data_IF_072137737193
#
_entry.id   IF_072137737193
#
_cell.length_a   1.000
_cell.length_b   1.000
_cell.length_c   1.000
_cell.angle_alpha   90.00
_cell.angle_beta   90.00
_cell.angle_gamma   90.00
#
_symmetry.space_group_name_H-M   'P 1'
#
loop_
_entity.id
_entity.type
_entity.pdbx_description
1 polymer ?
#
# COMPACT_ATOMS: atom_id res chain seq x y z
N UNK A 1 27.39 -26.29 -5.59
CA UNK A 1 27.47 -26.14 -7.18
C UNK A 1 27.86 -25.18 -8.12
N UNK A 2 28.44 -24.82 -8.79
CA UNK A 2 28.76 -24.11 -9.93
C UNK A 2 26.96 -23.75 -10.52
N UNK A 3 26.59 -22.77 -10.58
CA UNK A 3 25.76 -22.22 -11.55
C UNK A 3 26.18 -21.48 -12.82
N UNK A 4 25.67 -22.06 -13.70
CA UNK A 4 26.27 -21.78 -15.47
C UNK A 4 25.18 -20.80 -16.16
N UNK A 5 25.41 -19.78 -16.02
CA UNK A 5 24.07 -18.72 -16.40
C UNK A 5 24.29 -18.59 -18.41
N UNK A 6 23.49 -19.36 -18.58
CA UNK A 6 23.56 -19.24 -20.55
C UNK A 6 23.04 -18.28 -21.04
N UNK A 7 23.81 -17.05 -21.91
CA UNK A 7 22.74 -16.24 -22.85
C UNK A 7 22.76 -16.41 -24.25
N UNK A 8 21.40 -16.27 -24.67
CA UNK A 8 20.74 -17.19 -26.25
C UNK A 8 20.47 -15.63 -26.68
N UNK A 9 20.94 -15.74 -27.87
CA UNK A 9 20.50 -14.56 -28.71
C UNK A 9 20.14 -15.12 -30.46
N UNK A 10 18.90 -14.53 -30.88
CA UNK A 10 18.66 -14.67 -31.82
C UNK A 10 18.90 -13.52 -32.59
N UNK A 11 19.56 -14.07 -33.91
CA UNK A 11 20.13 -12.49 -34.83
C UNK A 11 18.54 -12.68 -35.69
N UNK A 12 18.86 -11.29 -36.42
CA UNK A 12 17.70 -11.01 -37.64
C UNK A 12 17.44 -11.69 -38.41
N UNK A 13 18.50 -12.54 -38.87
CA UNK A 13 18.59 -13.65 -39.85
C UNK A 13 18.17 -15.07 -39.30
N UNK A 14 17.44 -15.12 -38.07
CA UNK A 14 17.12 -16.36 -37.85
C UNK A 14 18.16 -16.93 -36.75
N UNK A 15 19.20 -16.78 -36.98
CA UNK A 15 20.44 -17.83 -36.41
C UNK A 15 20.06 -17.59 -35.11
N UNK A 16 20.58 -18.61 -34.14
CA UNK A 16 20.33 -18.65 -32.63
C UNK A 16 21.47 -19.14 -32.13
N UNK A 17 22.62 -18.14 -31.19
CA UNK A 17 23.53 -17.83 -30.58
C UNK A 17 23.75 -18.25 -28.92
N UNK A 18 24.15 -19.02 -28.43
CA UNK A 18 24.61 -18.99 -27.21
C UNK A 18 26.27 -18.88 -26.97
N UNK A 19 25.90 -17.93 -25.39
CA UNK A 19 27.22 -18.29 -24.89
C UNK A 19 26.97 -18.91 -23.31
N UNK A 20 28.47 -19.11 -22.97
CA UNK A 20 28.10 -19.41 -21.69
C UNK A 20 28.99 -18.61 -20.62
N UNK A 21 28.55 -18.38 -19.69
CA UNK A 21 29.20 -17.14 -18.68
C UNK A 21 29.97 -17.70 -17.59
N UNK A 22 30.16 -19.57 -17.95
CA UNK A 22 30.83 -20.47 -16.96
C UNK A 22 32.52 -19.99 -16.49
N UNK A 23 32.65 -20.09 -15.32
CA UNK A 23 33.90 -19.47 -14.62
C UNK A 23 35.14 -19.93 -15.54
N UNK A 24 35.65 -19.52 -15.93
CA UNK A 24 37.05 -20.20 -17.31
C UNK A 24 36.61 -20.06 -18.65
N UNK A 25 35.45 -19.95 -19.14
CA UNK A 25 34.98 -20.15 -20.42
C UNK A 25 35.37 -18.83 -21.04
N UNK A 26 35.59 -18.77 -22.58
CA UNK A 26 35.94 -17.74 -23.34
C UNK A 26 34.48 -17.66 -23.83
N UNK A 27 33.96 -15.90 -24.03
CA UNK A 27 32.66 -15.73 -24.13
C UNK A 27 33.08 -15.59 -25.51
N UNK A 28 32.87 -16.90 -26.64
CA UNK A 28 32.27 -16.91 -27.64
C UNK A 28 30.27 -16.92 -27.78
N UNK A 29 30.42 -16.24 -28.83
CA UNK A 29 29.04 -16.48 -29.02
C UNK A 29 28.95 -17.36 -30.60
N UNK A 30 28.03 -19.07 -30.01
CA UNK A 30 28.18 -19.92 -30.78
C UNK A 30 27.23 -20.21 -31.60
N UNK A 31 26.97 -20.48 -32.39
CA UNK A 31 26.06 -20.53 -33.40
C UNK A 31 25.04 -22.18 -33.16
N UNK A 32 24.02 -21.69 -32.34
CA UNK A 32 23.50 -23.22 -32.27
C UNK A 32 22.68 -23.65 -33.55
N UNK A 33 21.83 -22.78 -34.06
CA UNK A 33 21.10 -23.32 -35.13
C UNK A 33 20.20 -21.99 -35.51
N UNK A 34 19.32 -22.48 -36.18
CA UNK A 34 18.51 -21.65 -36.53
C UNK A 34 17.42 -21.58 -35.74
N UNK A 35 16.35 -20.51 -35.25
CA UNK A 35 15.18 -20.13 -34.06
C UNK A 35 14.10 -20.68 -35.33
N UNK A 36 13.16 -21.33 -34.74
CA UNK A 36 11.52 -21.34 -35.44
C UNK A 36 11.22 -20.37 -35.67
N UNK A 37 10.44 -20.07 -36.86
CA UNK A 37 9.91 -19.16 -37.49
C UNK A 37 8.50 -18.90 -37.24
N UNK A 38 7.30 -17.89 -36.75
CA UNK A 38 6.24 -17.93 -36.68
C UNK A 38 5.58 -16.40 -36.96
N UNK A 39 4.26 -16.73 -37.92
CA UNK A 39 3.94 -15.26 -37.96
C UNK A 39 3.55 -14.42 -37.23
N UNK A 40 3.15 -13.11 -37.37
CA UNK A 40 2.61 -12.24 -36.09
C UNK A 40 1.77 -12.25 -35.41
N UNK A 41 0.42 -13.06 -36.50
CA UNK A 41 -0.38 -13.68 -35.96
C UNK A 41 -0.52 -15.06 -35.12
N UNK A 42 0.46 -15.64 -35.12
CA UNK A 42 0.40 -16.94 -34.49
C UNK A 42 1.29 -16.78 -33.17
N UNK A 43 1.77 -16.07 -33.37
CA UNK A 43 2.67 -15.22 -32.50
C UNK A 43 1.62 -14.59 -31.03
N UNK A 44 0.94 -14.11 -31.55
CA UNK A 44 0.23 -13.19 -31.10
C UNK A 44 -1.18 -14.01 -29.89
N UNK A 45 -0.81 -15.62 -30.63
CA UNK A 45 -2.13 -16.26 -30.38
C UNK A 45 -1.03 -17.18 -29.53
N UNK A 46 0.30 -17.76 -29.36
CA UNK A 46 1.07 -18.06 -28.72
C UNK A 46 1.16 -17.61 -27.34
N UNK A 47 1.19 -16.24 -27.96
CA UNK A 47 1.80 -15.16 -26.26
C UNK A 47 0.28 -15.29 -25.68
N UNK A 48 -0.99 -14.88 -26.45
CA UNK A 48 -2.06 -15.16 -25.41
C UNK A 48 -2.20 -16.42 -25.09
N UNK A 49 -1.99 -17.91 -25.28
CA UNK A 49 -1.97 -18.95 -24.23
C UNK A 49 -1.12 -19.14 -23.60
N UNK A 50 0.25 -18.55 -23.82
CA UNK A 50 1.16 -18.59 -22.66
C UNK A 50 0.66 -17.75 -21.48
N UNK A 51 0.15 -16.33 -21.85
CA UNK A 51 -0.15 -15.46 -20.53
C UNK A 51 -0.91 -15.76 -19.44
N UNK A 52 -1.72 -17.26 -19.59
CA UNK A 52 -2.27 -17.99 -18.44
C UNK A 52 -1.45 -18.51 -17.68
N UNK A 53 -0.12 -18.86 -17.94
CA UNK A 53 0.56 -19.53 -17.10
C UNK A 53 2.12 -18.51 -16.46
N UNK A 54 2.16 -18.79 -15.01
CA UNK A 54 3.15 -18.61 -14.46
C UNK A 54 4.39 -19.59 -14.50
N UNK A 55 5.79 -18.92 -14.12
CA UNK A 55 6.68 -19.43 -14.50
C UNK A 55 6.92 -20.03 -13.09
N UNK A 56 6.12 -20.57 -11.87
CA UNK A 56 5.96 -21.01 -11.34
C UNK A 56 5.35 -22.86 -11.18
N UNK A 57 4.90 -22.64 -12.67
CA UNK A 57 3.94 -24.01 -12.76
C UNK A 57 2.08 -23.92 -12.78
N UNK A 58 2.23 -22.75 -11.68
CA UNK A 58 0.23 -22.86 -11.42
C UNK A 58 -0.35 -22.06 -12.65
N UNK A 59 -1.68 -22.87 -12.98
CA UNK A 59 -2.31 -22.04 -13.73
C UNK A 59 -3.10 -21.22 -13.17
N UNK A 60 -3.17 -19.97 -14.05
CA UNK A 60 -3.53 -19.00 -13.76
C UNK A 60 -5.13 -19.20 -14.40
N UNK A 61 -6.57 -18.90 -13.88
CA UNK A 61 -7.63 -19.14 -13.88
C UNK A 61 -8.19 -18.73 -15.36
N UNK A 62 -8.45 -19.18 -16.77
CA UNK A 62 -7.98 -19.36 -18.36
C UNK A 62 -9.91 -18.54 -18.26
N UNK A 63 -10.44 -18.41 -17.51
CA UNK A 63 -11.80 -17.59 -17.85
C UNK A 63 -11.49 -16.07 -18.41
N UNK A 64 -11.52 -15.77 -19.86
CA UNK A 64 -11.25 -14.62 -20.53
C UNK A 64 -12.61 -13.97 -20.05
N UNK A 65 -12.76 -13.43 -18.52
CA UNK A 65 -13.72 -11.90 -18.59
C UNK A 65 -12.53 -11.40 -19.35
N UNK A 66 -13.13 -10.48 -19.88
CA UNK A 66 -12.68 -9.28 -20.75
C UNK A 66 -12.86 -8.60 -19.16
N UNK A 67 -12.45 -8.08 -18.67
CA UNK A 67 -12.21 -7.44 -17.28
C UNK A 67 -11.98 -5.96 -18.05
N UNK A 68 -12.76 -5.08 -17.83
CA UNK A 68 -12.91 -3.82 -18.05
C UNK A 68 -11.75 -3.04 -17.32
N UNK A 69 -10.73 -2.68 -17.85
CA UNK A 69 -9.70 -1.93 -17.61
C UNK A 69 -10.73 -1.33 -15.86
N UNK A 70 -10.33 -1.99 -14.83
CA UNK A 70 -10.74 -1.44 -13.75
C UNK A 70 -10.62 -0.27 -13.37
N UNK A 71 -11.75 0.89 -13.01
CA UNK A 71 -11.24 2.33 -12.92
C UNK A 71 -10.41 2.62 -11.13
N UNK A 72 -9.03 2.46 -11.50
CA UNK A 72 -8.19 2.56 -10.49
C UNK A 72 -8.30 3.90 -9.46
N UNK A 73 -9.03 4.35 -9.70
CA UNK A 73 -9.19 5.97 -9.04
C UNK A 73 -9.86 5.28 -7.53
N UNK A 74 -9.48 5.90 -6.28
CA UNK A 74 -9.68 5.33 -4.97
C UNK A 74 -11.06 6.05 -4.59
N UNK A 75 -11.53 6.78 -5.65
CA UNK A 75 -13.32 6.86 -5.42
C UNK A 75 -14.20 5.95 -6.19
N UNK A 76 -13.92 5.10 -6.98
CA UNK A 76 -14.32 4.48 -8.00
C UNK A 76 -13.80 2.93 -6.41
N UNK A 77 -13.04 3.09 -6.38
CA UNK A 77 -12.19 1.65 -5.43
C UNK A 77 -13.26 1.99 -4.25
N UNK A 78 -13.42 2.97 -3.19
CA UNK A 78 -14.67 2.99 -2.31
C UNK A 78 -15.89 2.95 -2.52
N UNK A 79 -16.32 3.09 -3.99
CA UNK A 79 -17.75 3.22 -4.24
C UNK A 79 -18.17 4.84 -3.87
N UNK A 80 -17.37 5.81 -4.20
CA UNK A 80 -17.87 6.86 -4.06
C UNK A 80 -18.14 7.78 -5.46
N UNK A 81 -18.89 8.75 -5.73
CA UNK A 81 -18.96 8.87 -7.09
C UNK A 81 -18.17 10.47 -7.16
N UNK A 82 -17.83 11.14 -5.73
CA UNK A 82 -17.60 12.44 -6.01
C UNK A 82 -17.04 12.43 -4.59
N UNK A 83 -15.93 13.86 -4.09
CA UNK A 83 -15.27 13.87 -2.85
C UNK A 83 -16.04 13.73 -1.32
N UNK A 84 -16.92 14.50 -2.35
CA UNK A 84 -18.24 15.24 -1.54
C UNK A 84 -18.77 13.95 -0.40
N UNK A 85 -19.39 12.72 -1.33
CA UNK A 85 -19.76 12.04 -1.22
C UNK A 85 -19.21 11.04 0.35
N UNK A 86 -17.75 11.48 0.24
CA UNK A 86 -16.85 10.74 1.79
C UNK A 86 -16.61 11.41 2.80
N UNK A 87 -17.68 11.62 3.65
CA UNK A 87 -18.26 12.38 5.07
C UNK A 87 -18.18 11.12 6.14
N UNK A 88 -18.07 11.61 7.06
CA UNK A 88 -18.52 10.84 8.48
C UNK A 88 -19.73 9.96 8.53
N UNK A 89 -20.64 10.77 7.14
CA UNK A 89 -21.56 9.04 7.33
C UNK A 89 -21.73 8.12 6.24
N UNK A 90 -20.17 7.87 5.76
CA UNK A 90 -19.82 6.90 5.47
C UNK A 90 -19.23 5.84 6.74
N UNK A 91 -18.94 6.65 8.11
CA UNK A 91 -17.79 5.69 8.93
C UNK A 91 -19.40 4.63 9.36
N UNK A 92 -18.59 3.70 9.53
CA UNK A 92 -19.49 2.74 9.97
C UNK A 92 -18.45 1.97 11.99
N UNK A 93 -19.02 2.10 12.41
CA UNK A 93 -18.73 1.29 13.84
C UNK A 93 -19.08 -0.11 13.76
N UNK A 94 -17.57 -0.76 13.24
CA UNK A 94 -17.67 -2.45 13.33
C UNK A 94 -17.53 -3.08 14.42
N UNK A 95 -18.35 -4.07 14.71
CA UNK A 95 -18.62 -5.19 15.93
C UNK A 95 -16.99 -5.43 15.81
N UNK A 96 -16.69 -6.35 17.33
CA UNK A 96 -15.24 -6.81 17.53
C UNK A 96 -15.09 -8.03 16.50
N UNK A 97 -16.08 -8.92 16.39
CA UNK A 97 -16.12 -9.71 15.57
C UNK A 97 -16.75 -9.58 13.89
N UNK A 98 -16.54 -8.48 13.64
CA UNK A 98 -16.87 -7.76 12.14
C UNK A 98 -15.69 -8.51 11.49
N UNK A 99 -15.90 -8.68 10.23
CA UNK A 99 -14.96 -9.34 9.41
C UNK A 99 -14.22 -8.35 8.55
N UNK A 100 -14.90 -6.88 8.48
CA UNK A 100 -14.66 -5.49 7.63
C UNK A 100 -13.55 -4.96 8.88
N UNK A 101 -13.58 -5.12 10.06
CA UNK A 101 -13.00 -4.62 10.85
C UNK A 101 -11.27 -4.51 10.64
N UNK A 102 -10.39 -3.33 10.38
CA UNK A 102 -9.53 -3.02 9.91
C UNK A 102 -9.36 -3.57 8.85
N UNK A 103 -10.24 -3.66 7.86
CA UNK A 103 -9.75 -4.14 6.53
C UNK A 103 -10.04 -2.66 5.60
N UNK A 104 -8.40 -2.76 5.02
CA UNK A 104 -8.61 -1.39 3.86
C UNK A 104 -8.61 -1.80 2.55
N UNK A 105 -9.14 -1.06 1.82
CA UNK A 105 -9.58 -1.44 0.04
C UNK A 105 -7.63 -0.69 0.06
N UNK A 106 -7.01 -1.33 -1.10
CA UNK A 106 -5.80 -0.75 -1.37
C UNK A 106 -5.52 -1.14 -3.06
N UNK A 107 -6.23 -1.42 -3.60
CA UNK A 107 -6.27 -1.60 -5.09
C UNK A 107 -6.97 -2.95 -6.02
N UNK A 108 -6.71 -3.30 -6.80
CA UNK A 108 -7.11 -4.16 -7.41
C UNK A 108 -6.33 -5.10 -7.79
N UNK A 109 -6.70 -6.76 -7.69
CA UNK A 109 -6.20 -7.71 -7.74
C UNK A 109 -5.85 -8.09 -9.68
N UNK A 110 -5.02 -8.46 -9.96
CA UNK A 110 -4.41 -8.89 -11.66
C UNK A 110 -4.52 -10.19 -11.77
N UNK A 111 -4.82 -10.93 -12.43
CA UNK A 111 -5.83 -10.15 -13.89
C UNK A 111 -6.89 -9.84 -13.67
N UNK A 112 -7.50 -10.50 -12.37
CA UNK A 112 -8.97 -10.82 -12.10
C UNK A 112 -10.00 -9.19 -11.79
N UNK A 113 -9.10 -8.11 -11.52
CA UNK A 113 -10.35 -6.72 -11.65
C UNK A 113 -10.61 -6.85 -9.54
N UNK A 114 -10.64 -7.73 -8.97
CA UNK A 114 -11.55 -8.08 -7.91
C UNK A 114 -10.40 -6.53 -6.90
N UNK A 115 -11.04 -5.96 -5.83
CA UNK A 115 -10.96 -5.36 -5.09
C UNK A 115 -9.88 -5.91 -3.85
N UNK A 116 -9.06 -5.12 -3.96
CA UNK A 116 -7.99 -6.50 -3.09
C UNK A 116 -7.88 -5.83 -1.80
N UNK A 117 -7.75 -6.17 -0.60
CA UNK A 117 -8.05 -5.68 0.95
C UNK A 117 -6.81 -6.04 1.31
N UNK A 118 -6.14 -5.14 2.55
CA UNK A 118 -5.17 -5.70 3.41
C UNK A 118 -5.85 -5.73 4.31
N UNK A 119 -6.02 -6.66 5.25
CA UNK A 119 -6.34 -6.72 6.80
C UNK A 119 -5.74 -6.86 7.95
N UNK A 120 -5.32 -6.05 8.48
CA UNK A 120 -4.31 -5.70 9.44
C UNK A 120 -4.53 -6.59 11.26
N UNK A 121 -5.91 -7.30 11.46
CA UNK A 121 -6.06 -7.82 11.94
C UNK A 121 -5.10 -8.91 11.99
N UNK A 122 -5.30 -9.59 13.84
CA UNK A 122 -4.35 -11.01 14.28
C UNK A 122 -5.08 -12.49 13.38
N UNK A 123 -4.15 -13.13 12.89
CA UNK A 123 -4.53 -14.75 12.20
C UNK A 123 -5.72 -15.32 12.77
N UNK A 124 -5.76 -14.91 14.12
CA UNK A 124 -6.91 -15.43 15.14
C UNK A 124 -8.18 -15.06 14.83
N UNK A 125 -8.15 -13.44 14.32
CA UNK A 125 -9.27 -12.94 13.25
C UNK A 125 -9.44 -13.15 12.22
N UNK A 126 -8.62 -13.66 12.08
CA UNK A 126 -8.31 -14.01 10.12
C UNK A 126 -7.77 -13.30 9.49
N UNK A 127 -7.52 -12.28 10.08
CA UNK A 127 -6.44 -11.39 9.57
C UNK A 127 -5.11 -11.96 9.23
N UNK A 128 -4.53 -10.62 8.27
CA UNK A 128 -2.93 -11.38 7.70
C UNK A 128 -1.75 -10.74 8.34
N UNK A 129 -2.20 -10.21 9.76
CA UNK A 129 -1.67 -10.34 10.84
C UNK A 129 -0.99 -8.50 11.24
N UNK A 130 -0.91 -8.18 12.53
CA UNK A 130 -1.37 -6.88 12.97
C UNK A 130 0.40 -5.96 12.20
N UNK A 131 1.22 -6.44 11.71
CA UNK A 131 2.60 -5.69 11.29
C UNK A 131 3.00 -6.33 9.75
N UNK A 132 3.43 -5.18 9.34
CA UNK A 132 4.21 -5.15 8.29
C UNK A 132 4.91 -4.57 7.50
N UNK A 133 5.60 -4.77 6.48
CA UNK A 133 6.21 -3.97 5.54
C UNK A 133 5.81 -3.33 4.06
N UNK A 134 6.45 -2.29 3.66
CA UNK A 134 6.02 -2.08 2.14
C UNK A 134 7.25 -1.44 1.86
N UNK A 135 7.72 -2.04 0.59
CA UNK A 135 8.56 -2.11 -0.13
C UNK A 135 8.74 -1.30 -1.56
N UNK A 136 9.62 -0.08 -1.84
CA UNK A 136 9.21 0.07 -3.25
C UNK A 136 10.03 1.18 -3.58
N UNK A 137 11.15 1.13 -5.04
CA UNK A 137 12.10 1.84 -5.40
C UNK A 137 11.25 3.41 -5.27
N UNK A 138 11.93 4.36 -5.53
CA UNK A 138 11.49 5.74 -6.20
C UNK A 138 10.79 5.38 -7.58
N UNK A 139 9.27 5.79 -7.79
CA UNK A 139 8.72 6.29 -8.92
C UNK A 139 8.24 4.82 -9.10
N UNK A 140 8.12 3.69 -7.96
CA UNK A 140 7.30 2.75 -7.72
C UNK A 140 5.57 2.83 -7.51
N UNK A 141 5.44 3.93 -7.07
CA UNK A 141 4.22 3.90 -6.33
C UNK A 141 4.30 3.93 -4.65
N UNK A 142 5.02 3.78 -4.03
CA UNK A 142 5.36 3.61 -2.67
C UNK A 142 4.60 4.73 -1.94
N UNK A 143 4.71 5.72 -2.25
CA UNK A 143 3.62 6.84 -1.55
C UNK A 143 2.38 7.10 -1.79
N UNK A 144 2.05 6.66 -2.98
CA UNK A 144 0.31 6.59 -3.21
C UNK A 144 0.21 5.67 -2.60
N UNK A 145 0.39 4.70 -2.52
CA UNK A 145 0.08 3.16 -2.22
C UNK A 145 -0.39 3.29 -0.50
N UNK A 146 0.62 4.04 0.00
CA UNK A 146 0.56 4.32 1.65
C UNK A 146 -0.45 5.64 1.56
N UNK A 147 -0.82 6.45 0.55
CA UNK A 147 -1.89 7.29 0.78
C UNK A 147 -3.23 6.54 0.78
N UNK A 148 -3.30 5.54 -0.21
CA UNK A 148 -4.59 5.08 -0.81
C UNK A 148 -4.68 4.08 0.48
N UNK A 149 -3.68 3.64 1.32
CA UNK A 149 -4.07 2.48 2.62
C UNK A 149 -4.64 3.39 3.96
N UNK A 150 -4.00 3.89 3.87
CA UNK A 150 -4.55 5.24 4.91
C UNK A 150 -6.09 5.77 4.80
N UNK A 151 -6.15 6.27 3.41
CA UNK A 151 -7.21 6.86 3.02
C UNK A 151 -8.44 6.04 3.03
N UNK A 152 -8.26 4.69 2.92
CA UNK A 152 -8.84 3.90 3.08
C UNK A 152 -9.66 3.21 4.33
N UNK A 153 -8.49 3.51 5.29
CA UNK A 153 -9.23 2.91 6.57
C UNK A 153 -10.00 4.57 7.06
N UNK A 154 -9.43 6.18 6.34
CA UNK A 154 -10.12 6.75 6.87
C UNK A 154 -11.45 7.20 6.25
N UNK A 155 -11.77 6.61 5.32
CA UNK A 155 -12.88 6.23 4.74
C UNK A 155 -14.25 5.53 5.27
N UNK A 156 -14.09 4.53 5.76
CA UNK A 156 -14.63 3.65 6.02
C UNK A 156 -14.90 3.56 8.29
N UNK A 157 -13.94 4.19 9.15
CA UNK A 157 -13.15 3.73 10.24
C UNK A 157 -13.75 5.44 11.35
N UNK A 158 -14.42 5.06 12.12
CA UNK A 158 -14.55 6.12 13.10
C UNK A 158 -13.09 6.29 14.32
N UNK A 159 -13.18 7.72 14.52
CA UNK A 159 -11.75 7.60 15.08
C UNK A 159 -12.17 7.21 16.56
N UNK A 160 -13.08 6.22 17.24
CA UNK A 160 -13.17 5.70 18.38
C UNK A 160 -12.37 4.13 18.06
N UNK A 161 -12.55 4.17 16.55
CA UNK A 161 -12.48 2.56 16.37
C UNK A 161 -10.61 2.61 15.41
N UNK A 162 -10.33 3.57 15.09
CA UNK A 162 -8.85 3.49 14.25
C UNK A 162 -8.10 5.09 14.52
N UNK A 163 -7.14 5.23 14.89
CA UNK A 163 -6.14 6.28 15.05
C UNK A 163 -4.75 5.82 14.32
N UNK A 164 -3.92 6.87 14.08
CA UNK A 164 -2.54 6.80 13.48
C UNK A 164 -1.73 7.54 13.67
N UNK A 165 -0.60 7.20 13.69
CA UNK A 165 0.68 8.07 13.85
C UNK A 165 1.24 7.61 12.37
N UNK A 166 1.66 8.89 11.84
CA UNK A 166 2.39 9.04 10.53
C UNK A 166 3.35 9.78 10.47
N UNK A 167 5.02 8.74 10.18
CA UNK A 167 6.27 9.42 10.33
C UNK A 167 6.78 9.17 9.32
N UNK A 168 7.47 10.72 8.98
CA UNK A 168 8.34 10.60 7.64
C UNK A 168 9.73 11.14 8.41
N UNK A 169 10.85 10.46 7.51
CA UNK A 169 12.27 10.64 8.34
C UNK A 169 13.05 11.71 7.80
N UNK A 170 12.86 11.57 6.38
CA UNK A 170 13.28 12.97 5.19
C UNK A 170 12.29 14.25 4.72
N UNK A 171 11.20 13.68 5.41
CA UNK A 171 10.65 14.92 5.42
C UNK A 171 9.84 15.58 4.09
N UNK A 172 9.91 14.05 3.68
CA UNK A 172 8.51 13.79 2.38
C UNK A 172 7.30 14.36 2.55
N UNK A 173 6.64 14.28 1.39
CA UNK A 173 5.17 15.02 1.05
C UNK A 173 4.17 13.59 1.43
N UNK A 174 4.38 12.42 1.59
CA UNK A 174 3.70 11.31 2.24
C UNK A 174 2.65 11.32 2.74
N UNK A 175 2.39 12.33 3.51
CA UNK A 175 1.24 12.48 4.50
C UNK A 175 0.16 13.54 4.42
N UNK A 176 1.43 14.81 3.29
CA UNK A 176 0.16 15.93 3.40
C UNK A 176 -1.18 16.17 2.85
N UNK A 177 -2.15 16.75 4.17
CA UNK A 177 -3.27 17.37 3.77
C UNK A 177 -4.16 16.61 4.88
N UNK A 178 -3.21 15.06 5.31
CA UNK A 178 -4.11 14.22 6.68
C UNK A 178 -4.09 15.40 7.94
N UNK A 179 -3.58 16.32 8.30
CA UNK A 179 -3.20 16.43 9.15
C UNK A 179 -4.95 16.54 10.26
N UNK A 180 -5.40 17.70 9.47
CA UNK A 180 -7.02 17.77 10.28
C UNK A 180 -7.65 16.84 10.28
N UNK A 181 -7.28 15.39 10.48
CA UNK A 181 -8.41 14.15 10.22
C UNK A 181 -8.43 13.70 11.63
N UNK A 182 -9.43 13.62 12.20
CA UNK A 182 -9.62 13.29 13.93
C UNK A 182 -8.76 12.30 14.54
N UNK A 183 -8.88 11.08 13.27
CA UNK A 183 -7.72 9.82 13.40
C UNK A 183 -6.34 10.08 13.64
N UNK A 184 -6.01 10.83 12.99
CA UNK A 184 -4.06 11.30 12.79
C UNK A 184 -3.97 12.21 14.07
N UNK A 185 -3.31 11.35 15.54
CA UNK A 185 -2.59 11.82 16.44
C UNK A 185 -1.86 12.47 16.04
N UNK A 186 -0.97 12.65 15.45
CA UNK A 186 0.41 12.89 15.03
C UNK A 186 0.97 12.46 14.08
N UNK A 187 1.92 13.73 12.78
CA UNK A 187 2.39 13.78 11.69
C UNK A 187 3.76 14.75 12.56
N UNK A 188 4.57 13.06 11.98
CA UNK A 188 6.02 13.80 12.65
C UNK A 188 7.19 13.53 11.05
N UNK A 189 7.35 14.69 10.67
CA UNK A 189 7.94 14.77 9.61
C UNK A 189 9.72 15.56 10.04
N UNK A 190 9.99 15.16 8.81
CA UNK A 190 11.48 15.73 8.49
C UNK A 190 13.10 15.14 9.92
N UNK A 191 12.04 13.85 10.45
CA UNK A 191 12.70 13.55 11.93
C UNK A 191 14.42 13.32 11.83
N UNK A 192 14.85 13.65 10.71
CA UNK A 192 16.46 13.15 10.16
C UNK A 192 16.99 14.86 10.97
N UNK A 193 16.86 15.26 11.29
CA UNK A 193 17.03 16.60 11.93
C UNK A 193 17.18 17.07 13.16
N UNK A 194 15.92 16.29 13.63
CA UNK A 194 15.26 16.49 15.43
C UNK A 194 15.67 15.00 15.95
N UNK A 195 17.00 15.14 16.43
CA UNK A 195 17.53 14.08 17.17
C UNK A 195 16.16 13.79 18.55
N UNK A 196 16.19 14.95 19.47
CA UNK A 196 14.96 15.34 20.50
C UNK A 196 13.31 14.83 20.30
N UNK A 197 12.97 15.47 18.85
CA UNK A 197 11.93 14.88 18.11
C UNK A 197 11.52 13.26 18.58
N UNK A 198 12.84 12.63 17.98
CA UNK A 198 13.11 11.15 17.82
C UNK A 198 12.88 10.39 19.43
N UNK A 199 13.44 11.06 20.20
CA UNK A 199 13.85 10.63 21.76
C UNK A 199 12.49 10.53 22.10
N UNK A 200 11.75 11.77 22.58
CA UNK A 200 10.58 12.03 22.51
C UNK A 200 9.74 11.26 22.03
N UNK A 201 9.35 10.81 20.51
CA UNK A 201 8.67 9.73 20.00
C UNK A 201 8.73 8.28 20.57
N UNK A 202 10.39 8.24 21.17
CA UNK A 202 10.30 6.23 21.43
C UNK A 202 9.40 6.39 23.19
N UNK A 203 9.75 7.58 23.79
CA UNK A 203 9.31 7.76 25.03
C UNK A 203 7.57 7.79 24.92
N UNK A 204 7.02 8.29 24.20
CA UNK A 204 5.65 8.48 23.82
C UNK A 204 4.81 7.15 23.26
N UNK A 205 5.82 6.69 22.59
CA UNK A 205 5.27 4.90 22.20
C UNK A 205 5.47 4.02 23.14
N UNK A 206 6.16 4.33 23.64
CA UNK A 206 6.65 3.74 25.03
C UNK A 206 5.61 3.74 26.03
N UNK A 207 5.40 4.56 26.44
CA UNK A 207 4.40 5.45 27.47
C UNK A 207 3.09 4.59 26.85
N UNK A 208 2.50 4.88 25.43
CA UNK A 208 1.60 4.35 25.34
C UNK A 208 1.13 2.81 25.28
N UNK A 209 1.93 2.08 24.84
CA UNK A 209 2.29 0.48 25.83
C UNK A 209 2.06 0.50 27.23
N UNK A 210 2.25 0.56 27.63
CA UNK A 210 2.73 0.84 29.26
C UNK A 210 1.12 1.24 29.25
N UNK A 211 0.74 2.38 28.94
CA UNK A 211 -0.85 2.47 29.40
C UNK A 211 -1.89 1.97 28.60
N UNK A 212 -1.57 0.97 27.91
CA UNK A 212 -2.47 0.16 27.28
C UNK A 212 -2.62 -1.19 27.79
N UNK A 213 -1.64 -1.38 28.34
CA UNK A 213 -1.03 -2.45 29.45
C UNK A 213 -1.71 -2.49 31.03
N UNK A 214 -1.62 -1.28 31.40
CA UNK A 214 -2.23 -0.55 32.68
C UNK A 214 -3.76 -0.58 32.20
N UNK A 215 -4.36 -0.47 31.48
CA UNK A 215 -5.67 -0.45 30.73
C UNK A 215 -6.32 -2.05 31.16
N UNK A 216 -5.31 -2.77 30.57
CA UNK A 216 -6.18 -4.50 30.29
C UNK A 216 -5.91 -4.68 31.50
N UNK A 217 -5.05 -4.44 32.41
CA UNK A 217 -4.53 -4.96 33.87
C UNK A 217 -5.87 -4.50 34.79
N UNK A 218 -5.99 -2.98 34.51
CA UNK A 218 -7.17 -3.03 35.61
C UNK A 218 -8.70 -3.59 35.07
N UNK A 219 -8.78 -3.75 33.48
CA UNK A 219 -10.17 -4.67 33.36
C UNK A 219 -9.81 -6.20 33.42
N UNK A 220 -8.72 -6.79 34.09
CA UNK A 220 -8.77 -7.89 34.59
C UNK A 220 -8.40 -9.28 33.57
N UNK A 221 -8.42 -7.94 32.21
CA UNK A 221 -7.99 -9.17 30.64
C UNK A 221 -6.57 -9.27 30.14
N UNK A 222 -6.06 -9.78 29.56
CA UNK A 222 -4.48 -9.96 29.17
C UNK A 222 -4.59 -9.75 27.41
N UNK A 223 -5.75 -9.67 26.65
CA UNK A 223 -5.62 -8.94 25.14
C UNK A 223 -6.72 -8.10 25.05
N UNK A 224 -6.78 -7.65 24.33
CA UNK A 224 -7.74 -6.38 24.01
C UNK A 224 -9.12 -7.36 23.79
N UNK A 225 -9.15 -7.95 22.59
CA UNK A 225 -10.77 -8.72 22.18
C UNK A 225 -11.31 -9.33 23.61
N UNK A 226 -10.62 -9.38 24.61
CA UNK A 226 -11.67 -9.65 25.86
C UNK A 226 -11.80 -8.45 26.53
N UNK A 227 -11.48 -6.92 26.53
CA UNK A 227 -11.74 -5.94 26.85
C UNK A 227 -12.87 -5.58 26.07
N UNK A 228 -12.46 -5.59 24.49
CA UNK A 228 -13.93 -5.17 23.80
C UNK A 228 -14.92 -5.73 24.05
N UNK A 229 -14.97 -7.30 23.81
CA UNK A 229 -16.06 -8.30 23.96
C UNK A 229 -16.64 -7.78 25.96
N UNK A 230 -16.14 -7.44 26.38
CA UNK A 230 -16.58 -7.12 28.14
C UNK A 230 -17.34 -5.33 27.81
N UNK A 231 -17.10 -4.93 27.13
CA UNK A 231 -17.32 -3.11 26.69
C UNK A 231 -18.96 -3.48 25.49
N UNK A 232 -18.96 -4.23 24.47
CA UNK A 232 -19.83 -4.83 24.01
C UNK A 232 -20.83 -5.21 24.69
N UNK A 233 -20.41 -6.20 25.57
CA UNK A 233 -21.31 -6.65 26.77
C UNK A 233 -22.19 -5.33 27.94
N UNK A 234 -21.56 -4.47 27.60
CA UNK A 234 -21.84 -3.54 28.87
C UNK A 234 -21.68 -2.93 30.24
N UNK A 235 -20.02 -3.80 29.92
CA UNK A 235 -19.19 -2.79 31.35
C UNK A 235 -18.79 -1.08 30.54
N UNK A 236 -18.86 -0.55 31.31
CA UNK A 236 -18.19 0.44 31.67
C UNK A 236 -16.78 0.38 31.40
N UNK A 237 -16.36 0.41 30.48
CA UNK A 237 -14.97 0.37 29.71
C UNK A 237 -14.90 1.39 28.77
N UNK A 238 -13.91 2.60 28.74
CA UNK A 238 -13.68 3.48 27.59
C UNK A 238 -13.38 2.72 26.55
N UNK A 239 -14.11 3.35 25.10
CA UNK A 239 -13.06 2.83 24.01
C UNK A 239 -11.48 3.30 23.81
N UNK A 240 -11.14 2.02 23.40
CA UNK A 240 -9.51 2.02 22.77
C UNK A 240 -9.43 1.92 21.33
N UNK A 241 -9.49 3.07 21.14
CA UNK A 241 -8.97 2.93 18.96
C UNK A 241 -7.55 1.94 18.86
N UNK A 242 -7.89 0.84 17.74
CA UNK A 242 -6.56 0.30 17.49
C UNK A 242 -5.80 1.69 16.80
N UNK A 243 -4.22 1.47 16.91
CA UNK A 243 -3.47 2.33 16.65
C UNK A 243 -2.72 2.02 15.67
N UNK A 244 -2.69 2.56 14.93
CA UNK A 244 -1.92 2.15 13.47
C UNK A 244 -1.08 3.29 13.23
N UNK A 245 0.65 2.70 13.35
CA UNK A 245 2.23 3.31 13.41
C UNK A 245 2.46 3.26 11.83
N UNK A 246 2.78 3.92 10.98
CA UNK A 246 3.25 4.26 10.32
C UNK A 246 4.59 4.44 9.88
N UNK A 247 5.83 4.22 9.32
CA UNK A 247 6.57 5.10 9.63
C UNK A 247 7.24 4.89 8.00
N UNK A 248 7.69 5.85 7.37
CA UNK A 248 7.94 6.41 5.91
C UNK A 248 9.62 6.60 6.19
N UNK A 249 10.24 5.76 4.72
CA UNK A 249 11.95 5.74 5.10
C UNK A 249 12.75 5.04 6.45
N UNK A 250 11.84 4.04 6.46
CA UNK A 250 12.59 3.21 8.16
C UNK A 250 13.86 2.90 8.05
N UNK A 251 14.12 2.62 6.41
CA UNK A 251 15.84 2.44 6.47
C UNK A 251 16.39 3.30 7.21
N UNK A 252 16.43 4.34 6.40
CA UNK A 252 17.16 5.64 6.94
C UNK A 252 16.87 6.20 8.74
N UNK A 253 16.04 5.51 9.15
CA UNK A 253 15.83 6.09 10.16
C UNK A 253 16.58 4.69 11.03
N UNK A 254 16.63 3.53 10.73
CA UNK A 254 17.85 2.27 11.41
C UNK A 254 18.89 2.67 11.38
N UNK A 255 19.00 2.81 10.05
CA UNK A 255 20.69 3.17 9.58
C UNK A 255 21.58 4.67 10.91
N UNK A 256 20.26 5.56 10.98
CA UNK A 256 21.26 6.51 11.41
C UNK A 256 20.58 6.73 13.42
N UNK A 257 20.17 5.72 13.30
CA UNK A 257 19.22 5.73 14.95
C UNK A 257 19.03 4.36 15.23
N UNK A 258 19.96 3.05 15.56
CA UNK A 258 19.69 1.46 15.66
C UNK A 258 19.48 1.64 16.63
N UNK A 259 19.01 2.37 18.11
CA UNK A 259 19.04 1.85 19.31
C UNK A 259 17.49 2.03 19.23
N UNK A 260 16.67 2.09 18.33
CA UNK A 260 15.61 2.29 17.26
C UNK A 260 14.54 0.76 17.44
N UNK A 261 15.59 -0.10 17.22
CA UNK A 261 15.53 -1.23 17.40
C UNK A 261 14.83 -2.49 18.29
N UNK A 262 15.17 -1.68 19.41
CA UNK A 262 14.75 -2.62 20.84
C UNK A 262 12.64 -1.88 20.85
N UNK A 263 13.03 -0.87 20.45
CA UNK A 263 11.62 -0.07 20.09
C UNK A 263 10.92 -1.19 19.57
N UNK A 264 10.64 -0.91 18.29
CA UNK A 264 10.49 -2.00 17.22
C UNK A 264 10.32 -3.19 17.41
N UNK A 265 10.78 -4.03 18.05
CA UNK A 265 10.68 -5.21 18.54
C UNK A 265 10.21 -5.05 19.62
N UNK A 266 9.81 -4.45 21.24
CA UNK A 266 8.82 -4.26 21.56
C UNK A 266 7.30 -4.41 20.97
N UNK A 267 6.86 -3.59 20.08
CA UNK A 267 6.15 -2.99 19.52
C UNK A 267 5.42 -4.34 18.80
N UNK A 268 6.55 -4.57 17.81
CA UNK A 268 5.96 -6.43 17.23
C UNK A 268 5.78 -7.36 18.17
N UNK A 269 6.35 -7.93 19.49
CA UNK A 269 6.21 -8.40 19.91
C UNK A 269 4.61 -8.46 20.87
N UNK A 270 4.61 -7.45 21.68
CA UNK A 270 3.34 -6.98 22.51
C UNK A 270 2.00 -6.12 22.12
N UNK A 271 2.57 -5.69 20.11
CA UNK A 271 1.40 -4.49 20.09
C UNK A 271 0.50 -5.45 19.83
N UNK A 272 0.35 -6.69 19.26
CA UNK A 272 -0.57 -7.62 19.29
C UNK A 272 -1.64 -7.18 19.82
N UNK A 273 -1.78 -8.27 21.30
CA UNK A 273 -2.23 -8.23 22.52
C UNK A 273 -3.34 -6.76 22.32
N UNK A 274 -2.18 -5.65 22.27
CA UNK A 274 -2.26 -3.78 22.51
C UNK A 274 -3.44 -3.12 21.49
N UNK A 275 -3.65 -3.91 20.27
CA UNK A 275 -4.06 -3.69 18.92
C UNK A 275 -2.99 -2.18 18.73
N UNK A 276 -2.23 -2.48 18.39
CA UNK A 276 -1.04 -1.69 17.97
C UNK A 276 0.04 -2.18 16.65
N UNK A 277 -0.79 -1.20 15.52
CA UNK A 277 -0.52 -2.36 14.86
C UNK A 277 0.84 -1.15 14.08
N UNK A 278 1.47 -2.30 13.02
CA UNK A 278 3.07 -1.16 12.88
C UNK A 278 2.63 -1.80 11.01
N UNK A 279 3.33 -0.62 10.37
CA UNK A 279 3.67 -0.48 8.78
C UNK A 279 5.18 0.23 8.51
N UNK A 280 5.91 -0.39 8.49
CA UNK A 280 7.33 -0.40 8.18
C UNK A 280 7.11 0.31 6.62
N UNK A 281 7.48 1.50 6.15
CA UNK A 281 7.73 1.56 4.50
C UNK A 281 9.44 2.02 4.32
N UNK A 282 9.97 1.65 3.04
CA UNK A 282 11.41 1.71 3.03
C UNK A 282 11.21 1.82 1.11
N UNK A 283 12.65 2.19 0.41
CA UNK A 283 12.79 1.76 -0.86
C UNK A 283 13.69 1.00 -0.45
N UNK A 284 14.42 0.76 0.23
CA UNK A 284 15.32 -0.55 -0.05
C UNK A 284 15.50 -1.11 1.57
N UNK A 285 16.43 -2.42 1.56
CA UNK A 285 16.36 -2.92 2.92
C UNK A 285 18.12 -3.25 3.11
N UNK A 286 18.34 -2.94 1.60
CA UNK A 286 20.14 -3.27 1.80
C UNK A 286 21.01 -2.70 2.48
N UNK A 287 20.67 -1.59 3.02
CA UNK A 287 21.64 -0.83 4.24
C UNK A 287 21.33 -1.92 5.81
N UNK A 288 19.77 -2.09 5.38
CA UNK A 288 19.50 -2.11 7.15
C UNK A 288 19.46 -4.42 7.32
N UNK A 289 20.25 -5.24 6.97
CA UNK A 289 19.76 -6.46 6.73
C UNK A 289 20.06 -6.58 7.68
N UNK A 290 20.93 -6.73 8.85
CA UNK A 290 21.23 -7.24 9.74
C UNK A 290 19.96 -6.61 10.72
N UNK A 291 19.89 -5.92 10.86
CA UNK A 291 18.61 -5.17 11.72
C UNK A 291 16.85 -5.70 11.14
N UNK A 292 17.13 -5.91 9.87
CA UNK A 292 15.59 -6.30 9.62
C UNK A 292 15.58 -7.88 9.54
N UNK A 293 16.81 -8.99 9.81
CA UNK A 293 16.44 -10.08 9.58
C UNK A 293 16.04 -10.11 11.61
N UNK A 294 16.30 -9.31 12.48
CA UNK A 294 15.56 -9.43 13.79
C UNK A 294 14.03 -9.02 13.96
N UNK A 295 13.25 -8.28 12.99
CA UNK A 295 12.23 -8.04 12.61
C UNK A 295 11.46 -8.36 11.71
N UNK A 296 12.03 -9.35 10.69
CA UNK A 296 11.28 -9.87 9.69
C UNK A 296 9.88 -10.86 9.98
N UNK A 297 10.63 -11.78 10.91
CA UNK A 297 9.99 -12.73 11.52
C UNK A 297 8.46 -12.77 11.87
N UNK A 298 8.10 -11.25 13.02
CA UNK A 298 7.39 -10.68 13.26
C UNK A 298 6.22 -9.95 11.94
N UNK A 299 6.87 -9.60 10.97
CA UNK A 299 6.06 -9.04 9.74
C UNK A 299 5.08 -10.35 9.01
N UNK A 300 4.10 -10.20 9.19
CA UNK A 300 2.83 -11.12 8.56
C UNK A 300 2.83 -10.79 7.62
N UNK A 301 2.71 -9.64 7.08
CA UNK A 301 1.70 -9.38 5.80
C UNK A 301 3.34 -8.51 5.47
N UNK A 302 3.38 -8.59 4.09
CA UNK A 302 4.96 -7.49 2.93
C UNK A 302 3.91 -7.31 1.85
N UNK A 303 3.98 -5.88 1.23
CA UNK A 303 3.78 -5.10 -0.02
C UNK A 303 5.15 -4.93 -0.77
N UNK A 304 5.11 -5.42 -1.78
CA UNK A 304 6.18 -5.70 -2.96
C UNK A 304 5.71 -5.03 -3.96
N UNK A 305 6.06 -3.17 -4.16
CA UNK A 305 6.42 -2.70 -5.07
C UNK A 305 7.77 -3.30 -5.96
N UNK A 306 7.88 -2.33 -7.26
CA UNK A 306 9.49 -2.19 -7.97
C UNK A 306 10.38 -2.38 -7.22
N UNK A 307 11.51 -3.40 -7.21
CA UNK A 307 12.70 -3.50 -6.23
C UNK A 307 14.16 -3.29 -7.01
N UNK A 308 15.10 -2.69 -6.24
CA UNK A 308 16.37 -2.68 -6.99
C UNK A 308 17.14 -3.92 -7.35
N UNK A 309 16.77 -4.70 -7.12
CA UNK A 309 17.20 -5.94 -7.35
C UNK A 309 16.10 -7.28 -7.12
N UNK A 310 16.68 -8.37 -7.94
CA UNK A 310 15.95 -9.65 -7.71
C UNK A 310 15.99 -10.56 -6.37
N UNK A 311 17.25 -9.89 -5.67
CA UNK A 311 17.57 -10.21 -4.41
C UNK A 311 16.96 -10.05 -3.09
N UNK A 312 16.01 -8.52 -3.29
CA UNK A 312 15.31 -7.83 -2.37
C UNK A 312 14.29 -8.27 -2.72
N UNK A 313 13.53 -8.87 -3.88
CA UNK A 313 12.92 -8.99 -3.96
C UNK A 313 12.31 -10.64 -3.36
N UNK A 314 13.35 -11.16 -3.68
CA UNK A 314 13.16 -12.79 -3.30
C UNK A 314 13.61 -12.57 -1.30
N UNK A 315 13.59 -11.84 -0.81
CA UNK A 315 14.20 -11.69 0.58
C UNK A 315 12.61 -11.09 1.14
N UNK A 316 12.69 -10.60 0.53
CA UNK A 316 10.65 -9.87 0.68
C UNK A 316 9.21 -10.77 0.29
N UNK A 317 9.64 -11.26 0.00
CA UNK A 317 8.40 -12.18 -1.07
C UNK A 317 8.46 -13.07 -1.51
N UNK A 318 9.91 -13.64 -1.16
CA UNK A 318 10.59 -15.28 -1.69
C UNK A 318 10.40 -15.61 -3.11
N UNK A 319 9.58 -14.44 -4.27
CA UNK A 319 10.50 -14.94 -5.98
C UNK A 319 10.75 -13.36 -6.27
N UNK A 320 11.35 -13.78 -7.15
CA UNK A 320 12.31 -12.55 -7.88
C UNK A 320 10.93 -11.34 -8.81
N UNK A 321 10.03 -11.77 -8.60
CA UNK A 321 9.07 -11.03 -9.49
C UNK A 321 8.66 -9.67 -9.50
N UNK A 322 8.85 -8.84 -8.03
CA UNK A 322 8.72 -7.85 -7.63
C UNK A 322 9.76 -6.74 -8.79
N UNK A 323 10.90 -7.16 -8.98
CA UNK A 323 12.31 -6.90 -9.78
C UNK A 323 11.34 -6.27 -11.36
N UNK A 324 11.29 -7.45 -11.31
CA UNK A 324 10.39 -7.53 -13.32
C UNK A 324 9.22 -6.40 -13.59
N UNK A 325 8.71 -5.66 -12.20
CA UNK A 325 7.87 -5.12 -12.40
C UNK A 325 8.44 -3.42 -13.46
N UNK A 326 7.22 -3.52 -14.20
CA UNK A 326 7.35 -2.18 -15.34
C UNK A 326 7.94 -1.06 -15.05
N UNK A 327 9.07 -0.51 -15.08
CA UNK A 327 9.55 1.11 -14.70
C UNK A 327 8.84 2.12 -14.74
N UNK A 328 7.79 1.94 -15.64
CA UNK A 328 7.06 3.25 -16.02
C UNK A 328 5.82 3.34 -16.57
N UNK A 329 4.66 3.98 -16.28
CA UNK A 329 3.72 3.83 -16.89
C UNK A 329 2.44 2.10 -15.72
N UNK A 330 3.11 1.98 -15.33
CA UNK A 330 2.34 0.41 -13.84
C UNK A 330 2.65 1.08 -12.42
N UNK A 331 3.09 2.15 -12.30
CA UNK A 331 3.10 2.91 -10.90
C UNK A 331 2.35 2.12 -10.44
N UNK A 332 2.36 1.84 -8.70
CA UNK A 332 1.80 1.19 -7.13
C UNK A 332 1.02 -0.16 -8.10
N UNK A 333 1.82 -1.16 -9.03
CA UNK A 333 1.64 -2.31 -9.17
C UNK A 333 2.92 -3.06 -8.07
N UNK A 334 2.84 -4.27 -7.51
CA UNK A 334 2.74 -5.20 -6.64
C UNK A 334 2.46 -6.04 -6.57
N UNK A 335 2.77 -6.81 -5.56
CA UNK A 335 2.72 -8.22 -4.93
C UNK A 335 2.26 -7.60 -3.26
N UNK A 336 1.35 -8.26 -3.18
CA UNK A 336 1.14 -8.73 -1.63
C UNK A 336 1.05 -10.50 -0.83
N UNK A 337 2.34 -10.37 0.02
CA UNK A 337 1.98 -11.53 0.54
C UNK A 337 2.20 -11.48 1.94
N UNK A 338 1.55 -12.22 2.16
CA UNK A 338 1.13 -13.03 3.44
C UNK A 338 1.33 -14.03 3.91
N UNK A 339 1.58 -13.96 5.19
CA UNK A 339 2.38 -15.48 5.91
C UNK A 339 3.50 -16.21 4.87
N UNK A 340 2.81 -17.77 4.58
CA UNK A 340 3.22 -18.63 3.36
C UNK A 340 2.85 -18.78 2.48
N UNK A 341 1.93 -18.20 2.18
CA UNK A 341 0.92 -18.54 0.56
C UNK A 341 1.61 -17.17 -0.27
N UNK A 342 1.30 -18.00 -1.76
CA UNK A 342 1.77 -17.61 -2.95
C UNK A 342 1.73 -15.70 -2.81
N UNK A 343 2.17 -14.95 -3.12
CA UNK A 343 2.31 -13.63 -3.39
C UNK A 343 1.00 -13.05 -4.21
N UNK A 344 -0.01 -12.46 -4.00
CA UNK A 344 -0.99 -12.05 -5.18
C UNK A 344 -0.48 -10.64 -5.82
N UNK A 345 -0.69 -10.84 -7.18
CA UNK A 345 -0.26 -9.43 -7.90
C UNK A 345 -1.62 -8.49 -7.74
N UNK A 346 -1.42 -7.57 -7.70
CA UNK A 346 -1.91 -6.37 -7.77
C UNK A 346 -1.59 -5.09 -8.45
N UNK A 347 -2.51 -4.04 -8.62
CA UNK A 347 -2.37 -2.57 -8.62
C UNK A 347 -3.01 -1.53 -7.99
N UNK A 348 -2.14 -1.23 -6.69
CA UNK A 348 -2.67 -0.27 -5.96
C UNK A 348 -3.96 0.56 -6.37
N UNK A 349 -4.79 1.49 -5.98
CA UNK A 349 -5.51 2.15 -6.23
C UNK A 349 -4.55 3.87 -6.33
N UNK A 350 -5.11 4.88 -7.24
CA UNK A 350 -4.89 6.53 -7.23
C UNK A 350 -5.53 7.51 -7.15
N UNK A 351 -4.95 8.49 -5.64
CA UNK A 351 -5.50 9.56 -5.07
C UNK A 351 -5.19 10.69 -5.83
N UNK A 352 -4.30 11.01 -6.27
CA UNK A 352 -4.19 12.37 -6.75
C UNK A 352 -4.34 12.83 -8.09
N UNK A 353 -5.61 12.04 -8.70
CA UNK A 353 -6.91 12.69 -9.90
C UNK A 353 -7.36 14.16 -9.50
N UNK A 354 -7.12 14.96 -10.81
CA UNK A 354 -8.06 16.06 -10.56
C UNK A 354 -9.32 16.04 -10.55
N UNK A 355 -9.82 16.28 -9.45
CA UNK A 355 -11.54 16.00 -9.44
C UNK A 355 -11.65 17.29 -10.48
N UNK A 356 -12.83 17.18 -10.98
CA UNK A 356 -13.11 18.36 -12.36
C UNK A 356 -14.98 17.94 -12.04
N UNK A 357 -15.59 18.80 -11.30
CA UNK A 357 -17.23 18.54 -11.54
C UNK A 357 -17.96 18.49 -12.19
N UNK A 358 -18.90 17.36 -12.24
CA UNK A 358 -19.45 16.93 -13.41
C UNK A 358 -20.41 18.10 -14.13
N UNK A 359 -20.88 19.07 -13.36
CA UNK A 359 -21.25 20.30 -13.41
C UNK A 359 -21.19 21.09 -14.72
N UNK A 360 -19.75 20.91 -15.06
CA UNK A 360 -19.35 21.68 -16.64
C UNK A 360 -18.95 20.64 -17.38
N UNK A 361 -19.55 19.96 -17.85
CA UNK A 361 -19.80 19.54 -19.50
C UNK A 361 -20.56 20.50 -19.93
N UNK A 362 -19.65 21.38 -21.03
CA UNK A 362 -20.75 22.33 -21.69
C UNK A 362 -21.42 21.48 -22.71
N UNK A 363 -23.09 21.33 -21.67
CA UNK A 363 -23.99 20.87 -22.76
C UNK A 363 -23.75 21.53 -24.54
N UNK A 364 -22.88 21.51 -25.07
CA UNK A 364 -22.73 21.83 -26.83
C UNK A 364 -24.12 21.69 -27.39
N UNK A 365 -25.32 22.59 -27.25
CA UNK A 365 -26.47 22.43 -27.50
C UNK A 365 -26.17 23.19 -28.68
N UNK A 366 -26.30 22.72 -30.12
CA UNK A 366 -26.50 23.76 -30.93
C UNK A 366 -27.70 23.67 -31.56
N UNK A 367 -28.00 24.71 -30.86
CA UNK A 367 -29.15 25.64 -31.52
C UNK A 367 -28.74 26.19 -33.01
N UNK A 368 -29.55 26.05 -34.09
CA UNK A 368 -28.97 26.42 -35.23
C UNK A 368 -29.71 28.19 -35.11
N UNK A 369 -28.73 28.83 -35.98
CA UNK A 369 -29.26 30.33 -36.45
C UNK A 369 -28.87 31.62 -36.25
N UNK A 370 -28.94 32.40 -36.73
CA UNK A 370 -28.75 33.82 -37.29
C UNK A 370 -27.75 34.97 -36.47
N UNK A 371 -27.07 35.61 -37.00
CA UNK A 371 -26.17 37.01 -37.17
C UNK A 371 -26.44 37.62 -35.93
N UNK A 372 -25.50 37.99 -35.13
CA UNK A 372 -25.34 38.93 -33.81
C UNK A 372 -23.72 38.36 -33.03
N UNK A 373 -22.82 38.84 -33.09
CA UNK A 373 -21.88 38.72 -31.73
C UNK A 373 -22.07 38.47 -30.62
N UNK A 374 -22.43 37.64 -29.91
CA UNK A 374 -22.43 37.64 -28.07
C UNK A 374 -20.89 37.64 -27.90
N UNK A 375 -20.68 38.50 -26.66
CA UNK A 375 -19.79 39.14 -25.98
C UNK A 375 -19.47 37.77 -24.71
N UNK A 376 -18.12 38.06 -24.44
CA UNK A 376 -17.48 36.76 -23.90
C UNK A 376 -17.42 37.43 -22.21
N UNK A 377 -18.41 36.85 -21.52
CA UNK A 377 -17.97 37.41 -19.96
C UNK A 377 -17.08 36.04 -19.49
N UNK A 378 -16.02 36.57 -19.03
CA UNK A 378 -15.01 35.26 -18.35
C UNK A 378 -15.50 35.37 -16.66
N UNK A 379 -16.06 34.27 -16.48
CA UNK A 379 -16.07 33.41 -15.45
C UNK A 379 -15.20 32.57 -14.87
N UNK A 380 -14.08 32.44 -14.37
CA UNK A 380 -12.90 31.52 -14.03
C UNK A 380 -13.61 30.89 -12.95
N UNK A 381 -13.20 29.39 -13.57
CA UNK A 381 -13.67 28.37 -12.87
C UNK A 381 -13.23 28.26 -11.35
N UNK A 382 -13.49 28.09 -10.17
CA UNK A 382 -13.00 27.91 -9.04
C UNK A 382 -11.92 26.85 -8.74
N UNK A 383 -10.54 26.90 -8.88
CA UNK A 383 -9.89 25.62 -9.02
C UNK A 383 -9.89 25.34 -7.25
N UNK A 384 -10.23 24.00 -7.73
CA UNK A 384 -9.94 22.64 -6.40
C UNK A 384 -8.86 21.71 -6.50
N UNK A 385 -7.58 21.23 -5.61
CA UNK A 385 -6.45 20.44 -5.58
C UNK A 385 -6.92 19.56 -4.70
N UNK A 386 -5.78 18.47 -4.43
CA UNK A 386 -5.91 17.27 -3.71
C UNK A 386 -5.96 17.74 -2.18
N UNK A 387 -5.05 18.81 -2.11
CA UNK A 387 -5.55 19.66 -0.59
C UNK A 387 -7.10 19.79 -0.14
N UNK A 388 -8.05 20.02 -1.23
CA UNK A 388 -9.80 20.32 -1.12
C UNK A 388 -9.82 18.41 -0.55
N UNK A 389 -9.55 17.28 -1.23
CA UNK A 389 -10.19 16.20 -1.05
C UNK A 389 -9.49 15.98 0.49
N UNK A 390 -8.56 16.45 1.13
CA UNK A 390 -8.19 16.22 2.38
C UNK A 390 -8.81 17.42 3.03
N UNK A 391 -9.24 18.46 2.63
CA UNK A 391 -10.09 19.52 3.59
C UNK A 391 -11.52 19.31 4.04
N UNK A 392 -11.83 18.64 2.73
CA UNK A 392 -13.22 17.44 3.05
C UNK A 392 -13.48 16.44 4.02
N UNK A 393 -12.22 16.00 4.42
CA UNK A 393 -12.38 14.91 5.70
C UNK A 393 -12.24 15.81 7.26
N UNK A 394 -12.41 17.03 7.12
CA UNK A 394 -11.95 17.98 7.90
C UNK A 394 -12.69 18.91 8.35
N UNK A 395 -13.79 18.97 7.31
CA UNK A 395 -14.78 20.53 7.61
C UNK A 395 -15.84 20.10 8.10
N UNK A 396 -16.38 19.34 9.28
CA UNK A 396 -17.73 19.22 9.70
C UNK A 396 -17.13 19.42 11.64
N UNK A 397 -16.15 19.43 12.17
CA UNK A 397 -16.05 19.75 13.97
C UNK A 397 -16.46 21.40 14.23
N UNK A 398 -16.74 22.34 13.69
CA UNK A 398 -17.06 23.68 14.15
C UNK A 398 -18.21 24.02 14.18
N UNK A 399 -18.91 23.26 14.88
CA UNK A 399 -20.21 23.88 15.48
C UNK A 399 -19.98 24.50 16.92
N UNK A 400 -19.91 25.57 17.63
CA UNK A 400 -19.81 25.95 18.97
C UNK A 400 -21.18 25.14 19.85
N UNK A 401 -20.72 24.72 21.31
CA UNK A 401 -22.16 24.30 21.84
C UNK A 401 -23.04 25.26 21.99
N UNK A 402 -24.38 25.18 21.64
CA UNK A 402 -25.23 25.76 22.23
C UNK A 402 -26.06 25.06 23.60
#
# INVERSE_FOLDING_TARGET
MARADYQMSVKRNGELHAASNAPGSTRTWDLLGNADSMSRAEASIFASRLAGWSITGEQLPTSKVVAEKPDTGFLAMIGAKTPDEVTYTRWREFPDNDRDRLRFKIGHTRPGGEVLHLDIKEGAEFGMGPHGIIIGTTGSGKSETLATLLLSGMADHTPEQLNYILCDFKGGVSFVGMENDPRVLAIITNMEKERDLLKRFKVVIRGEVHRREGILQKAGVSKFADYEEARQAGANLPPMPALFIVIDEFAELMDKYPDFLEMFNQIVTVGRALRIHLLLATQTLAKIASQWSKLEGNMSYRICLRTQSPSESNQVIGTREAYHLPPSGDEGAGYLKVGGEPPIYFKAAYTGGKWVDVAEKPTTTTEPTTDGQPQQTDDKPVKRTAADLVTAFTASSSREPA
#
